data_IF_016090352617
#
_entry.id   IF_016090352617
#
_cell.length_a   1.000
_cell.length_b   1.000
_cell.length_c   1.000
_cell.angle_alpha   90.00
_cell.angle_beta   90.00
_cell.angle_gamma   90.00
#
_symmetry.space_group_name_H-M   'P 1'
#
loop_
_entity.id
_entity.type
_entity.pdbx_description
1 polymer ?
#
# COMPACT_ATOMS: atom_id res chain seq x y z
N UNK A 1 12.15 10.41 38.15
CA UNK A 1 11.24 9.50 37.83
C UNK A 1 11.31 10.13 35.79
N UNK A 2 11.85 9.13 35.23
CA UNK A 2 11.47 9.71 33.96
C UNK A 2 11.13 8.45 33.09
N UNK A 3 9.98 8.58 32.03
CA UNK A 3 9.73 7.88 31.42
C UNK A 3 8.75 6.23 31.65
N UNK A 4 7.33 6.11 30.70
CA UNK A 4 7.61 5.10 30.18
C UNK A 4 6.67 5.48 28.59
N UNK A 5 7.61 5.00 27.38
CA UNK A 5 7.38 4.29 26.43
C UNK A 5 6.18 4.44 25.99
N UNK A 6 6.13 4.67 24.80
CA UNK A 6 4.94 4.39 23.63
C UNK A 6 3.49 4.98 23.53
N UNK A 7 2.86 6.29 22.70
CA UNK A 7 1.76 6.13 21.94
C UNK A 7 1.81 7.28 20.91
N UNK A 8 2.34 7.06 19.83
CA UNK A 8 2.54 7.89 18.98
C UNK A 8 1.89 6.70 17.68
N UNK A 9 0.84 5.99 18.04
CA UNK A 9 -0.08 5.83 17.62
C UNK A 9 -1.65 6.71 17.50
N UNK A 10 -2.49 7.03 16.77
CA UNK A 10 -3.44 6.73 16.02
C UNK A 10 -3.90 7.09 14.83
N UNK A 11 -3.96 6.82 13.69
CA UNK A 11 -5.38 6.60 12.95
C UNK A 11 -6.30 5.22 13.07
N UNK A 12 -7.57 5.40 13.67
CA UNK A 12 -8.37 4.44 14.00
C UNK A 12 -8.42 3.11 13.49
N UNK A 13 -8.52 1.97 13.88
CA UNK A 13 -7.75 0.82 13.55
C UNK A 13 -8.60 -0.57 13.52
N UNK A 14 -9.65 -0.13 12.63
CA UNK A 14 -10.48 -1.58 11.72
C UNK A 14 -9.56 -1.36 10.61
N UNK A 15 -9.60 -0.28 9.69
CA UNK A 15 -8.93 -0.95 8.75
C UNK A 15 -8.20 0.62 8.31
N UNK A 16 -6.67 0.16 8.13
CA UNK A 16 -5.47 0.90 8.03
C UNK A 16 -5.61 1.61 6.53
N UNK A 17 -6.86 1.91 6.09
CA UNK A 17 -7.31 2.49 4.30
C UNK A 17 -7.31 0.52 3.68
N UNK A 18 -7.10 -0.10 3.98
CA UNK A 18 -7.07 -1.43 3.52
C UNK A 18 -7.96 -1.55 2.20
N UNK A 19 -7.95 -2.08 1.01
CA UNK A 19 -8.66 -2.06 -0.39
C UNK A 19 -8.86 -3.40 -0.48
N UNK A 20 -7.88 -4.10 -0.32
CA UNK A 20 -8.17 -6.00 -0.71
C UNK A 20 -6.69 -6.02 -1.19
N UNK A 21 -6.57 -7.32 -0.57
CA UNK A 21 -5.47 -8.45 -1.36
C UNK A 21 -5.70 -8.62 -2.39
N UNK A 22 -4.37 -9.36 -2.85
CA UNK A 22 -4.17 -10.45 -3.96
C UNK A 22 -2.62 -10.71 -3.38
N UNK A 23 -3.04 -12.27 -4.40
CA UNK A 23 -2.11 -13.06 -4.25
C UNK A 23 -1.32 -13.39 -5.80
N UNK A 24 -0.06 -13.94 -5.85
CA UNK A 24 0.79 -14.45 -6.96
C UNK A 24 1.78 -15.75 -6.42
N UNK A 25 1.58 -16.93 -6.35
CA UNK A 25 2.26 -17.59 -5.35
C UNK A 25 1.70 -17.78 -4.21
N UNK A 26 3.62 -17.60 -3.53
CA UNK A 26 3.81 -17.48 -2.53
C UNK A 26 4.07 -15.78 -2.27
N UNK A 27 3.72 -14.66 -2.66
CA UNK A 27 3.81 -13.35 -2.27
C UNK A 27 2.26 -12.95 -2.32
N UNK A 28 2.13 -12.32 -1.43
CA UNK A 28 0.78 -11.99 -0.87
C UNK A 28 0.91 -9.80 -1.00
N UNK A 29 0.10 -9.71 -1.93
CA UNK A 29 0.18 -8.28 -2.08
C UNK A 29 -1.23 -7.49 -1.58
N UNK A 30 -0.89 -6.67 -0.49
CA UNK A 30 -2.03 -5.79 -0.01
C UNK A 30 -1.83 -4.26 -0.49
N UNK A 31 -3.11 -3.62 -0.86
CA UNK A 31 -3.27 -2.35 -1.24
C UNK A 31 -4.13 -1.64 0.32
N UNK A 32 -3.07 -0.52 0.57
CA UNK A 32 -3.77 0.40 1.31
C UNK A 32 -4.13 1.76 0.62
N UNK A 33 -5.31 2.27 0.84
CA UNK A 33 -5.45 3.51 0.89
C UNK A 33 -4.83 4.83 1.84
N UNK A 34 -3.45 5.85 1.92
CA UNK A 34 -3.37 6.50 2.48
C UNK A 34 -4.15 7.60 2.91
N UNK A 35 -4.18 8.52 3.87
CA UNK A 35 -5.13 9.53 3.77
C UNK A 35 -3.97 10.49 3.31
N UNK A 36 -4.32 10.90 2.42
CA UNK A 36 -3.66 12.20 1.90
C UNK A 36 -4.56 13.32 2.37
N UNK A 37 -3.92 14.21 2.24
CA UNK A 37 -4.00 15.90 2.95
C UNK A 37 -5.67 16.01 2.27
N UNK A 38 -6.56 16.64 2.90
CA UNK A 38 -8.20 16.50 2.82
C UNK A 38 -7.74 17.50 1.25
N UNK A 39 -7.29 17.95 0.71
CA UNK A 39 -7.23 18.82 -0.89
C UNK A 39 -6.62 18.42 -1.41
N UNK A 40 -5.50 17.18 -1.41
CA UNK A 40 -4.78 16.46 -2.17
C UNK A 40 -5.28 15.33 -2.91
N UNK A 41 -5.03 14.70 -4.20
CA UNK A 41 -5.33 13.23 -4.68
C UNK A 41 -5.00 12.07 -3.22
N UNK A 42 -5.97 11.04 -3.12
CA UNK A 42 -5.52 9.86 -2.30
C UNK A 42 -4.25 9.05 -3.07
N UNK A 43 -3.58 8.37 -1.96
CA UNK A 43 -2.68 8.10 -1.68
C UNK A 43 -2.66 6.33 -1.69
N UNK A 44 -1.86 6.03 -2.03
CA UNK A 44 -1.86 4.62 -2.06
C UNK A 44 -0.57 4.03 -1.89
N UNK A 45 -0.32 2.74 -1.01
CA UNK A 45 0.65 1.63 -0.75
C UNK A 45 0.40 0.51 -1.32
N UNK A 46 1.05 -0.29 -1.91
CA UNK A 46 1.38 -1.72 -2.23
C UNK A 46 2.60 -2.55 -0.94
N UNK A 47 1.89 -3.15 -0.17
CA UNK A 47 2.93 -4.13 0.64
C UNK A 47 2.97 -5.51 0.38
N UNK A 48 4.11 -6.06 0.28
CA UNK A 48 4.50 -7.43 -0.38
C UNK A 48 4.84 -8.53 0.84
N UNK A 49 4.00 -9.36 0.99
CA UNK A 49 4.93 -10.31 2.29
C UNK A 49 4.87 -11.82 1.35
N UNK A 50 6.21 -11.87 0.93
CA UNK A 50 6.60 -13.15 0.44
C UNK A 50 7.24 -14.35 1.38
N UNK A 51 6.51 -13.99 2.74
CA UNK A 51 7.56 -14.88 3.31
C UNK A 51 8.69 -14.40 4.53
N UNK A 52 9.10 -13.18 4.22
CA UNK A 52 10.42 -12.44 5.36
C UNK A 52 9.45 -11.26 6.00
N UNK A 53 7.94 -11.07 6.15
CA UNK A 53 6.89 -10.44 6.52
C UNK A 53 6.71 -8.93 5.63
N UNK A 54 5.59 -8.24 5.90
CA UNK A 54 4.92 -7.32 5.20
C UNK A 54 6.00 -5.98 4.84
N UNK A 55 6.22 -5.83 3.54
CA UNK A 55 7.24 -4.47 3.05
C UNK A 55 6.18 -3.69 2.28
N UNK A 56 6.33 -2.60 2.17
CA UNK A 56 6.08 -1.34 1.20
C UNK A 56 6.69 -1.70 0.35
N UNK A 57 6.34 -2.05 -1.06
CA UNK A 57 7.10 -1.87 -2.26
C UNK A 57 6.14 -1.27 -3.09
N UNK A 58 5.45 -0.21 -3.56
CA UNK A 58 4.80 0.53 -4.07
C UNK A 58 4.57 1.97 -3.14
N UNK A 59 4.33 2.85 -4.01
CA UNK A 59 3.42 4.19 -3.55
C UNK A 59 2.97 4.59 -4.57
N UNK A 60 1.93 5.09 -5.05
CA UNK A 60 1.41 5.81 -6.14
C UNK A 60 0.13 6.86 -5.83
N UNK A 61 -0.19 8.20 -6.58
CA UNK A 61 -1.07 8.62 -6.35
C UNK A 61 -2.53 8.71 -7.08
N UNK A 62 -3.39 8.58 -7.02
CA UNK A 62 -4.81 8.63 -8.10
C UNK A 62 -5.06 9.65 -8.50
N UNK A 63 -3.88 10.09 -9.76
CA UNK A 63 -3.77 11.32 -10.47
C UNK A 63 -4.10 11.07 -12.05
N UNK A 64 -4.41 11.61 -12.77
CA UNK A 64 -4.25 11.89 -14.35
C UNK A 64 -2.91 11.14 -14.90
N UNK A 65 -1.08 11.52 -14.39
CA UNK A 65 0.02 11.39 -14.34
C UNK A 65 0.47 10.49 -12.91
N UNK A 66 0.11 9.22 -12.53
CA UNK A 66 0.51 9.01 -11.49
C UNK A 66 1.86 9.10 -10.97
N UNK A 67 2.47 9.46 -10.08
CA UNK A 67 4.08 9.17 -9.91
C UNK A 67 3.91 7.62 -9.28
N UNK A 68 4.44 6.58 -9.84
CA UNK A 68 4.86 5.63 -9.22
C UNK A 68 6.41 5.34 -9.12
N UNK A 69 6.11 4.93 -7.21
CA UNK A 69 7.63 4.93 -6.55
C UNK A 69 7.80 3.25 -5.87
N UNK A 70 8.70 2.58 -6.76
CA UNK A 70 8.68 1.49 -6.33
C UNK A 70 10.12 1.38 -5.50
N UNK A 71 9.50 0.91 -4.57
CA UNK A 71 11.09 0.43 -3.64
C UNK A 71 12.06 -0.63 -3.54
N UNK A 72 13.41 -0.87 -3.39
CA UNK A 72 14.11 -1.93 -3.44
C UNK A 72 14.33 -2.53 -4.35
N UNK A 73 14.03 -3.95 -4.67
CA UNK A 73 14.16 -4.89 -5.85
C UNK A 73 12.94 -4.84 -6.86
N UNK A 74 12.00 -3.84 -6.75
CA UNK A 74 10.95 -3.97 -7.55
C UNK A 74 11.11 -2.90 -8.68
N UNK A 75 11.90 -1.99 -8.38
CA UNK A 75 12.20 -0.73 -9.23
C UNK A 75 12.80 -1.33 -10.58
N UNK A 76 11.55 -1.85 -11.91
CA UNK A 76 11.87 -1.97 -12.57
C UNK A 76 11.62 -3.18 -13.22
N UNK A 77 11.07 -3.96 -12.03
CA UNK A 77 10.49 -5.49 -12.15
C UNK A 77 9.36 -5.35 -13.17
N UNK A 78 9.92 -6.84 -13.48
CA UNK A 78 8.41 -7.36 -14.99
C UNK A 78 7.25 -7.43 -14.28
N UNK A 79 7.12 -7.50 -12.93
CA UNK A 79 5.89 -7.79 -12.12
C UNK A 79 5.12 -6.63 -11.95
N UNK A 80 6.00 -5.05 -11.82
CA UNK A 80 5.30 -3.98 -11.40
C UNK A 80 4.07 -3.49 -12.17
N UNK A 81 4.26 -3.88 -13.85
CA UNK A 81 2.58 -3.58 -14.56
C UNK A 81 1.52 -4.18 -14.24
N UNK A 82 1.38 -5.90 -13.52
CA UNK A 82 0.42 -6.70 -13.33
C UNK A 82 0.36 -6.11 -11.79
N UNK A 83 1.18 -5.60 -11.13
CA UNK A 83 0.97 -5.16 -9.53
C UNK A 83 -0.03 -4.22 -9.32
N UNK A 84 0.32 -2.99 -10.23
CA UNK A 84 -0.74 -1.81 -10.19
C UNK A 84 -1.73 -2.32 -11.35
N UNK A 85 -1.87 -3.27 -12.40
CA UNK A 85 -3.24 -3.43 -12.26
C UNK A 85 -3.91 -3.86 -11.58
N UNK A 86 -3.45 -4.84 -10.96
CA UNK A 86 -4.50 -5.62 -10.01
C UNK A 86 -4.62 -4.42 -8.61
N UNK A 87 -3.45 -4.05 -8.23
CA UNK A 87 -4.12 -2.83 -7.35
C UNK A 87 -5.08 -1.73 -7.58
N UNK A 88 -4.97 -0.76 -9.38
CA UNK A 88 -6.15 -0.40 -9.91
C UNK A 88 -7.72 -1.00 -9.75
N UNK A 89 -7.34 -2.41 -9.82
CA UNK A 89 -8.70 -2.86 -9.73
C UNK A 89 -9.29 -3.44 -8.10
N UNK A 90 -8.59 -2.86 -7.25
CA UNK A 90 -9.00 -3.10 -5.57
C UNK A 90 -9.16 -1.50 -5.43
N UNK A 91 -8.68 -0.54 -5.79
CA UNK A 91 -8.96 0.83 -5.70
C UNK A 91 -10.50 1.16 -6.45
N UNK A 92 -11.01 0.55 -7.54
CA UNK A 92 -12.24 0.67 -8.28
C UNK A 92 -13.26 -0.58 -7.45
N UNK A 93 -12.65 -1.59 -6.81
CA UNK A 93 -13.68 -2.80 -6.55
C UNK A 93 -12.47 -3.11 -5.06
N UNK A 94 -12.99 -2.01 -3.84
CA UNK A 94 -12.05 -2.73 -2.91
C UNK A 94 -13.21 -3.54 -2.21
N UNK A 95 -13.07 -4.90 -1.15
CA UNK A 95 -13.20 -6.01 -0.51
C UNK A 95 -13.54 -5.14 0.69
N UNK A 96 -14.68 -4.84 1.17
CA UNK A 96 -15.48 -5.01 1.93
C UNK A 96 -16.19 -5.85 2.84
#
# INVERSE_FOLDING_TARGET
MAEPLLADREPDPENDGWLGDFNRGPAVFSVYREAAHPLGPPEYRIECNDGAGPRVICRFVDEPDPVIEWFGAWSGDDWCDWILAEARKRIKDPTR
#
